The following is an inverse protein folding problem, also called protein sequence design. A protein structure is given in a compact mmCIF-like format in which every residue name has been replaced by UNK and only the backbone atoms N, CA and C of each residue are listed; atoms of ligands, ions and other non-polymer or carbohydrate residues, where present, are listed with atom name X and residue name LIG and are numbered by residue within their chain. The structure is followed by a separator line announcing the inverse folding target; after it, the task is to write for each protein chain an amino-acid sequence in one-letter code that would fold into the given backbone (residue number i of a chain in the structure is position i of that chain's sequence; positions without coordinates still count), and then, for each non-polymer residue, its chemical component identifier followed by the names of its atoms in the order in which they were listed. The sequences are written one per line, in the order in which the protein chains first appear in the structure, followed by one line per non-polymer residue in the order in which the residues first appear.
data_IF_894335696034
#
_entry.id   IF_894335696034
#
_cell.length_a   1.000
_cell.length_b   1.000
_cell.length_c   1.000
_cell.angle_alpha   90.00
_cell.angle_beta   90.00
_cell.angle_gamma   90.00
#
_symmetry.space_group_name_H-M   'P 1'
#
loop_
_entity.id
_entity.type
_entity.pdbx_description
1 polymer ?
#
# COMPACT_ATOMS: atom_id res chain seq x y z
N UNK A 1 5.36 1.44 -23.54
CA UNK A 1 5.86 1.09 -22.50
C UNK A 1 5.52 1.80 -21.48
N UNK A 2 5.06 1.63 -20.42
CA UNK A 2 5.13 2.37 -19.09
C UNK A 2 6.30 2.21 -18.42
N UNK A 3 6.32 3.56 -18.55
CA UNK A 3 8.13 3.69 -17.15
C UNK A 3 7.46 3.64 -15.88
N UNK A 4 8.02 2.68 -15.22
CA UNK A 4 7.82 2.49 -13.77
C UNK A 4 9.02 3.68 -13.52
N UNK A 5 8.59 4.55 -12.25
CA UNK A 5 9.96 5.44 -11.43
C UNK A 5 9.54 4.94 -10.13
N UNK A 6 10.48 4.56 -9.13
CA UNK A 6 9.99 5.03 -7.73
C UNK A 6 10.85 6.39 -7.04
N UNK A 7 9.67 7.08 -6.34
CA UNK A 7 10.11 7.98 -5.70
C UNK A 7 10.29 7.76 -4.18
N UNK A 8 10.99 8.16 -3.21
CA UNK A 8 11.02 7.84 -2.21
C UNK A 8 11.33 9.39 -1.37
N UNK A 9 10.68 9.45 -0.20
CA UNK A 9 10.55 11.21 0.59
C UNK A 9 9.43 11.58 0.30
N UNK A 10 8.72 11.10 -0.50
CA UNK A 10 7.63 11.85 -1.32
C UNK A 10 6.65 12.45 -0.19
N UNK A 11 5.85 13.50 -0.04
CA UNK A 11 4.85 13.58 0.58
C UNK A 11 3.87 14.81 -0.36
N UNK A 12 4.39 15.58 -1.03
CA UNK A 12 3.47 16.53 -2.39
C UNK A 12 3.79 16.02 -3.78
N UNK A 13 3.14 14.80 -4.35
CA UNK A 13 3.66 14.27 -5.48
C UNK A 13 3.56 15.47 -7.28
N UNK A 14 2.94 16.65 -6.55
CA UNK A 14 2.86 17.71 -7.56
C UNK A 14 4.21 19.12 -7.29
N UNK A 15 4.95 18.83 -6.33
CA UNK A 15 5.86 19.63 -5.37
C UNK A 15 7.14 19.16 -5.16
N UNK A 16 8.11 19.26 -5.73
CA UNK A 16 9.32 19.10 -5.25
C UNK A 16 9.60 20.06 -3.79
N UNK A 17 10.15 19.15 -3.05
CA UNK A 17 10.59 19.79 -1.60
C UNK A 17 11.67 19.54 -1.37
N UNK A 18 12.41 19.06 -2.16
CA UNK A 18 13.78 18.73 -1.81
C UNK A 18 14.92 17.52 -0.94
N UNK A 19 13.83 16.86 -0.52
CA UNK A 19 13.75 15.61 0.10
C UNK A 19 13.62 14.06 -1.05
N UNK A 20 12.80 14.13 -1.83
CA UNK A 20 12.78 13.28 -2.80
C UNK A 20 14.23 12.94 -3.67
N UNK A 21 14.28 11.34 -3.35
CA UNK A 21 15.14 10.57 -4.71
C UNK A 21 13.98 9.73 -5.42
N UNK A 22 14.13 9.63 -7.04
CA UNK A 22 14.00 9.40 -7.79
C UNK A 22 14.96 8.21 -8.21
N UNK A 23 14.12 6.79 -8.65
CA UNK A 23 15.04 6.10 -8.53
C UNK A 23 14.23 5.25 -9.69
N UNK A 24 15.03 4.86 -11.05
CA UNK A 24 14.59 3.71 -11.75
C UNK A 24 14.80 2.50 -11.28
N UNK A 25 13.51 1.62 -11.55
CA UNK A 25 14.31 0.02 -11.13
C UNK A 25 14.91 -0.43 -12.02
N UNK A 26 15.73 -1.33 -11.47
CA UNK A 26 16.36 -2.43 -12.43
C UNK A 26 15.57 -3.37 -12.69
N UNK A 27 15.13 -4.27 -11.79
CA UNK A 27 14.38 -5.23 -11.80
C UNK A 27 12.98 -5.41 -11.09
N UNK A 28 12.03 -5.94 -11.70
CA UNK A 28 10.50 -5.63 -11.02
C UNK A 28 10.42 -7.41 -11.20
N UNK A 29 10.24 -7.85 -9.42
CA UNK A 29 9.89 -9.18 -9.65
C UNK A 29 9.28 -9.42 -9.05
N UNK A 30 7.90 -9.84 -9.40
CA UNK A 30 6.41 -10.25 -8.70
C UNK A 30 6.09 -11.59 -8.84
N UNK A 31 5.77 -11.85 -7.61
CA UNK A 31 5.43 -13.41 -6.75
C UNK A 31 5.01 -14.39 -7.73
N UNK A 32 5.91 -15.42 -7.60
CA UNK A 32 5.76 -16.59 -8.40
C UNK A 32 4.33 -17.44 -8.26
N UNK A 33 3.96 -17.28 -7.19
CA UNK A 33 2.91 -17.88 -7.06
C UNK A 33 1.25 -16.77 -7.76
N UNK A 34 1.96 -15.50 -7.89
CA UNK A 34 0.87 -14.57 -8.37
C UNK A 34 -0.76 -14.92 -9.15
N UNK A 35 -1.81 -15.18 -8.26
CA UNK A 35 -3.06 -15.64 -9.18
C UNK A 35 -3.61 -14.12 -9.26
N UNK A 36 -3.84 -13.81 -10.95
CA UNK A 36 -4.57 -12.23 -11.48
C UNK A 36 -6.22 -12.60 -10.89
N UNK A 37 -6.62 -14.28 -11.04
CA UNK A 37 -7.94 -13.75 -10.71
C UNK A 37 -8.63 -13.86 -9.47
N UNK A 38 -7.35 -14.05 -8.13
CA UNK A 38 -7.98 -14.30 -7.05
C UNK A 38 -7.08 -13.46 -6.48
N UNK A 39 -6.11 -12.24 -6.92
CA UNK A 39 -5.46 -11.43 -6.59
C UNK A 39 -4.51 -12.00 -5.25
N UNK A 40 -4.16 -13.86 -5.15
CA UNK A 40 -3.61 -14.22 -3.97
C UNK A 40 -2.02 -14.10 -4.66
N UNK A 41 -1.19 -13.55 -3.45
CA UNK A 41 -0.29 -13.28 -3.49
C UNK A 41 0.23 -12.29 -3.90
N UNK A 42 -0.61 -11.06 -3.82
CA UNK A 42 -0.28 -10.18 -4.94
C UNK A 42 0.84 -8.99 -4.02
N UNK A 43 1.93 -9.02 -4.14
CA UNK A 43 3.21 -9.01 -3.72
C UNK A 43 4.45 -8.74 -4.80
N UNK A 44 4.96 -8.06 -4.85
CA UNK A 44 6.54 -7.87 -5.55
C UNK A 44 7.49 -6.77 -5.28
N UNK A 45 9.18 -7.48 -6.03
CA UNK A 45 9.95 -6.44 -5.21
C UNK A 45 9.93 -5.75 -6.31
N UNK A 46 11.13 -4.73 -6.27
CA UNK A 46 11.09 -3.89 -7.14
C UNK A 46 12.68 -3.41 -6.41
N UNK A 47 13.91 -4.36 -7.31
CA UNK A 47 15.07 -3.77 -6.79
C UNK A 47 15.43 -2.36 -7.74
N UNK A 48 16.20 -1.31 -7.04
CA UNK A 48 16.40 -0.35 -7.26
C UNK A 48 17.94 0.26 -8.39
N UNK A 49 18.18 0.72 -9.46
CA UNK A 49 18.91 0.34 -10.07
C UNK A 49 20.12 1.42 -9.44
N UNK A 50 20.14 2.11 -8.22
CA UNK A 50 21.31 2.62 -7.41
C UNK A 50 20.46 2.57 -6.31
N UNK A 51 21.26 2.66 -4.92
CA UNK A 51 20.40 2.35 -3.41
C UNK A 51 20.40 3.63 -3.38
N UNK A 52 19.09 3.39 -2.49
CA UNK A 52 18.35 4.78 -2.06
C UNK A 52 19.55 5.17 -0.70
N UNK A 53 19.57 6.37 -0.67
CA UNK A 53 19.88 7.30 0.58
C UNK A 53 19.46 7.32 1.80
N UNK A 54 19.70 6.37 2.52
CA UNK A 54 18.94 6.66 4.22
C UNK A 54 19.25 8.14 4.93
N UNK A 55 18.45 8.74 5.88
CA UNK A 55 18.26 9.48 5.53
C UNK A 55 16.97 10.08 7.30
N UNK A 56 16.72 11.18 7.29
CA UNK A 56 15.48 11.51 8.03
C UNK A 56 14.14 11.40 7.13
N UNK A 57 14.27 11.38 5.99
CA UNK A 57 12.72 11.19 5.28
C UNK A 57 12.65 9.85 4.75
N UNK A 58 13.99 9.10 4.42
CA UNK A 58 13.85 7.79 3.64
C UNK A 58 14.71 6.70 4.63
N UNK A 59 14.31 6.19 5.22
CA UNK A 59 14.42 4.87 6.35
C UNK A 59 13.82 3.63 5.56
N UNK A 60 14.22 2.43 6.24
CA UNK A 60 13.16 0.71 6.20
C UNK A 60 12.48 1.21 7.04
N UNK A 61 11.92 0.13 6.73
CA UNK A 61 10.85 -0.29 7.78
C UNK A 61 11.08 -1.61 7.93
N UNK A 62 11.15 -2.20 9.06
CA UNK A 62 11.21 -3.84 9.75
C UNK A 62 9.73 -4.50 9.37
N UNK A 63 10.14 -5.98 8.61
CA UNK A 63 9.58 -6.68 7.59
C UNK A 63 8.55 -7.53 9.15
N UNK A 64 7.06 -7.75 9.41
CA UNK A 64 6.53 -8.42 10.51
C UNK A 64 6.59 -9.78 10.65
N UNK A 65 7.26 -10.74 11.19
CA UNK A 65 7.55 -11.98 12.24
C UNK A 65 6.30 -12.47 12.17
N UNK A 66 5.10 -11.88 12.44
CA UNK A 66 3.87 -13.18 12.16
C UNK A 66 2.50 -11.82 12.13
N UNK A 67 2.03 -12.70 11.25
CA UNK A 67 0.38 -12.33 11.03
C UNK A 67 -0.16 -11.11 12.11
N UNK A 68 -0.61 -9.80 11.44
CA UNK A 68 -1.43 -9.49 12.77
C UNK A 68 -2.62 -9.76 13.71
N UNK A 69 -2.91 -9.60 14.63
CA UNK A 69 -4.14 -9.95 15.86
C UNK A 69 -5.11 -9.55 15.43
N UNK A 70 -5.87 -9.46 15.21
CA UNK A 70 -7.60 -8.98 15.04
C UNK A 70 -7.95 -7.67 16.47
N UNK A 71 -8.05 -6.61 16.00
CA UNK A 71 -7.85 -5.80 16.68
C UNK A 71 -6.49 -4.83 16.81
N UNK A 72 -5.31 -4.90 16.25
CA UNK A 72 -4.28 -4.56 15.86
C UNK A 72 -4.41 -3.22 14.72
N UNK A 73 -3.90 -1.60 15.57
CA UNK A 73 -3.78 -0.68 14.74
C UNK A 73 -3.28 -0.52 13.31
N UNK A 74 -3.66 -0.35 12.83
CA UNK A 74 -2.50 -0.34 11.34
C UNK A 74 -2.00 0.94 10.89
N UNK A 75 -1.59 1.71 10.17
CA UNK A 75 -1.28 2.26 9.57
C UNK A 75 -0.79 2.66 7.97
N UNK A 76 -2.13 3.22 7.06
CA UNK A 76 -2.31 3.20 5.56
C UNK A 76 -1.61 4.46 5.62
N UNK A 77 -1.30 4.46 4.50
CA UNK A 77 -0.84 5.66 3.78
C UNK A 77 -0.43 5.55 1.99
N UNK A 78 -1.16 6.84 1.64
CA UNK A 78 -0.90 7.03 -0.06
C UNK A 78 -1.78 8.36 -0.61
N UNK A 79 -1.63 8.50 -1.64
CA UNK A 79 -2.12 9.72 -2.71
C UNK A 79 -3.20 8.74 -3.44
N UNK A 80 -4.03 7.82 -2.93
CA UNK A 80 -5.38 7.12 -3.43
C UNK A 80 -6.38 8.13 -3.38
N UNK A 81 -7.63 7.54 -3.88
CA UNK A 81 -8.68 9.02 -4.05
C UNK A 81 -9.93 8.82 -2.40
N UNK A 82 -9.99 10.29 -1.84
CA UNK A 82 -10.68 10.29 -1.05
C UNK A 82 -12.65 10.19 -0.79
N UNK A 83 -12.58 10.15 -1.73
CA UNK A 83 -14.03 10.38 -2.21
C UNK A 83 -14.81 9.02 -2.79
N UNK A 84 -15.86 8.45 -2.62
CA UNK A 84 -16.27 7.72 -3.33
C UNK A 84 -16.85 8.21 -4.93
N UNK A 85 -17.18 9.31 -4.68
CA UNK A 85 -17.59 9.76 -6.15
C UNK A 85 -16.85 11.03 -7.13
N UNK A 86 -16.65 10.86 -8.29
CA UNK A 86 -15.52 12.08 -8.59
C UNK A 86 -14.08 12.46 -8.33
N UNK A 87 -13.64 11.24 -8.05
CA UNK A 87 -12.01 10.86 -8.30
C UNK A 87 -11.15 12.22 -7.42
N UNK A 88 -11.40 12.87 -6.26
CA UNK A 88 -10.48 13.77 -6.22
C UNK A 88 -9.22 12.57 -5.49
N UNK A 89 -7.78 13.03 -5.85
CA UNK A 89 -6.63 12.43 -5.41
C UNK A 89 -6.35 13.31 -4.77
N UNK A 90 -5.88 13.51 -4.00
CA UNK A 90 -5.03 14.53 -3.30
C UNK A 90 -3.16 14.24 -3.11
N UNK A 91 -3.46 15.76 -3.25
CA UNK A 91 -1.88 16.04 -3.62
C UNK A 91 -1.05 15.71 -2.33
N UNK A 92 -1.05 15.64 -1.39
CA UNK A 92 -0.48 15.62 -0.03
C UNK A 92 -0.86 14.20 0.03
N UNK A 93 0.36 13.55 1.31
CA UNK A 93 0.27 12.28 1.60
C UNK A 93 -0.79 12.03 2.67
N UNK A 94 -2.11 10.97 2.32
CA UNK A 94 -2.70 11.16 3.63
C UNK A 94 -2.78 9.73 4.31
N UNK A 95 -2.94 9.69 5.46
CA UNK A 95 -2.87 8.73 6.55
C UNK A 95 -4.10 8.13 7.11
N UNK A 96 -4.34 6.72 7.14
CA UNK A 96 -5.79 6.03 7.89
C UNK A 96 -5.06 4.74 9.11
N UNK A 97 -5.65 5.36 10.11
CA UNK A 97 -5.39 4.42 11.06
C UNK A 97 -6.61 3.67 11.38
N UNK A 98 -6.49 2.11 10.62
CA UNK A 98 -7.91 1.55 10.73
C UNK A 98 -7.15 -0.06 11.59
N UNK A 99 -8.65 -0.72 12.25
CA UNK A 99 -7.77 -2.53 12.82
C UNK A 99 -8.21 -2.91 12.14
N UNK A 100 -7.46 -3.96 12.06
CA UNK A 100 -7.34 -5.58 11.51
C UNK A 100 -8.72 -6.20 12.23
N UNK A 101 -9.19 -6.17 11.10
CA UNK A 101 -10.73 -7.36 11.11
C UNK A 101 -10.53 -8.77 11.51
N UNK A 102 -11.38 -9.43 12.26
CA UNK A 102 -11.89 -10.68 12.37
C UNK A 102 -11.95 -11.11 10.95
N UNK A 103 -11.02 -12.60 11.01
CA UNK A 103 -11.18 -13.66 9.82
C UNK A 103 -13.08 -13.50 9.24
N UNK A 104 -13.76 -13.80 9.95
CA UNK A 104 -15.43 -14.01 9.59
C UNK A 104 -15.61 -12.83 9.35
N UNK A 105 -15.26 -11.50 9.53
CA UNK A 105 -16.12 -10.42 9.23
C UNK A 105 -15.59 -10.22 8.02
N UNK A 106 -14.20 -10.24 7.91
CA UNK A 106 -13.78 -10.09 6.52
C UNK A 106 -13.99 -11.12 5.74
N UNK A 107 -14.15 -12.45 5.65
CA UNK A 107 -15.12 -12.99 5.00
C UNK A 107 -16.23 -13.20 4.80
N UNK A 108 -17.42 -12.74 5.33
CA UNK A 108 -18.44 -12.36 5.25
C UNK A 108 -18.46 -10.83 4.55
N UNK A 109 -17.81 -9.81 4.60
CA UNK A 109 -17.72 -8.52 3.67
C UNK A 109 -17.51 -9.07 2.05
N UNK A 110 -16.03 -9.95 2.35
CA UNK A 110 -16.01 -10.52 0.64
C UNK A 110 -16.01 -12.11 0.45
N UNK A 111 -17.75 -12.58 0.57
CA UNK A 111 -18.03 -13.81 0.37
C UNK A 111 -16.85 -14.67 -0.91
N UNK A 112 -16.17 -15.70 -0.76
CA UNK A 112 -15.43 -16.26 -1.75
C UNK A 112 -13.80 -15.94 -2.14
N UNK A 113 -13.33 -14.64 -1.43
CA UNK A 113 -12.64 -13.90 -2.23
C UNK A 113 -11.55 -13.64 -1.13
N UNK A 114 -11.56 -14.23 -0.28
CA UNK A 114 -10.17 -13.81 1.11
C UNK A 114 -9.91 -15.40 0.67
N UNK A 115 -8.18 -15.25 0.65
CA UNK A 115 -7.63 -16.04 0.96
C UNK A 115 -6.46 -16.17 1.70
N UNK A 116 -5.98 -17.06 1.85
CA UNK A 116 -5.01 -17.22 3.66
C UNK A 116 -3.76 -16.38 3.52
N UNK A 117 -3.32 -15.69 2.53
CA UNK A 117 -2.64 -14.49 1.93
C UNK A 117 -2.80 -13.23 2.77
N UNK A 118 -3.96 -12.91 2.69
CA UNK A 118 -5.06 -12.06 2.87
C UNK A 118 -5.80 -11.80 4.14
N UNK A 119 -5.83 -10.65 4.77
CA UNK A 119 -6.33 -10.01 5.92
C UNK A 119 -6.93 -8.57 5.78
N UNK A 120 -8.00 -8.67 6.70
CA UNK A 120 -9.00 -7.34 6.36
C UNK A 120 -8.51 -6.37 7.48
N UNK A 121 -8.50 -4.78 6.92
CA UNK A 121 -7.98 -3.58 7.60
C UNK A 121 -9.63 -2.77 7.24
N UNK A 122 -9.80 -2.42 8.57
CA UNK A 122 -10.81 -1.25 8.38
C UNK A 122 -11.96 -0.92 8.72
N UNK A 123 -13.46 -0.95 8.87
CA UNK A 123 -14.27 -0.34 9.81
C UNK A 123 -15.92 -0.76 9.12
N UNK A 124 -16.63 -1.56 9.81
CA UNK A 124 -17.43 -1.82 9.12
C UNK A 124 -18.90 -1.36 9.08
N UNK A 125 -18.37 -0.15 9.54
CA UNK A 125 -19.94 1.09 9.49
C UNK A 125 -19.94 1.74 8.03
N UNK A 126 -18.64 1.42 7.58
CA UNK A 126 -18.43 2.22 6.48
C UNK A 126 -17.78 3.66 6.64
N UNK A 127 -17.51 4.36 5.56
CA UNK A 127 -17.11 5.99 5.61
C UNK A 127 -15.58 6.31 5.49
N UNK A 128 -14.93 5.41 6.12
CA UNK A 128 -13.47 5.27 6.14
C UNK A 128 -12.95 4.30 5.51
N UNK A 129 -12.31 4.00 4.27
CA UNK A 129 -11.45 3.12 3.38
C UNK A 129 -10.27 3.76 2.73
N UNK A 130 -9.72 2.24 2.16
CA UNK A 130 -8.32 2.98 1.73
C UNK A 130 -8.96 2.92 -0.42
N UNK A 131 -9.18 3.40 -1.34
CA UNK A 131 -9.60 3.52 -2.28
C UNK A 131 -8.78 3.48 -3.24
N UNK A 132 -8.75 2.90 -3.95
CA UNK A 132 -7.44 2.80 -5.37
C UNK A 132 -5.97 3.83 -4.97
N UNK A 133 -5.56 3.30 -3.52
CA UNK A 133 -4.16 3.59 -3.25
C UNK A 133 -3.38 2.79 -3.92
N UNK A 134 -2.26 3.76 -5.06
CA UNK A 134 -1.32 3.38 -5.70
C UNK A 134 -0.58 3.09 -4.20
N UNK A 135 -0.01 2.47 -3.57
CA UNK A 135 0.65 1.65 -2.67
C UNK A 135 2.04 1.70 -3.54
N UNK A 136 3.15 2.60 -3.55
CA UNK A 136 4.17 2.14 -4.62
C UNK A 136 5.66 2.56 -3.46
#
# INVERSE_FOLDING_TARGET
MVSLQVRLGEHNIHVLEGGEQFIDPEKIIRHPKYNKTTVDNDILLIKLKSPATLNSQVSTISLPTSCPSTGAQCLVSGWGNTVNLGGKYPEILQCLEAPVLSASSCRNSYPGKITNNMFCLGFLEGGKDSCDVSVL
#
